data_IF_571626206002
#
_entry.id   IF_571626206002
#
_cell.length_a   1.000
_cell.length_b   1.000
_cell.length_c   1.000
_cell.angle_alpha   90.00
_cell.angle_beta   90.00
_cell.angle_gamma   90.00
#
_symmetry.space_group_name_H-M   'P 1'
#
loop_
_entity.id
_entity.type
_entity.pdbx_description
1 polymer ?
#
# COMPACT_ATOMS: atom_id res chain seq x y z
N UNK A 1 18.83 2.37 13.55
CA UNK A 1 18.28 3.03 12.99
C UNK A 1 19.41 3.77 13.09
N UNK A 2 19.34 4.22 11.71
CA UNK A 2 20.53 5.34 11.72
C UNK A 2 19.80 6.67 11.44
N UNK A 3 20.00 7.51 12.35
CA UNK A 3 19.16 8.59 11.90
C UNK A 3 19.71 9.87 10.94
N UNK A 4 18.32 9.99 10.25
CA UNK A 4 18.73 10.84 8.77
C UNK A 4 19.28 11.95 9.42
N UNK A 5 20.58 12.37 8.74
CA UNK A 5 21.36 13.37 9.08
C UNK A 5 20.76 14.79 9.25
N UNK A 6 20.70 15.67 9.98
CA UNK A 6 20.08 16.78 10.43
C UNK A 6 20.97 18.12 9.13
N UNK A 7 21.51 17.96 9.02
CA UNK A 7 22.17 18.93 7.83
C UNK A 7 21.11 18.70 6.47
N UNK A 8 21.09 17.39 6.25
CA UNK A 8 20.86 16.80 5.22
C UNK A 8 19.33 17.23 5.35
N UNK A 9 18.46 16.57 6.03
CA UNK A 9 17.43 17.08 6.60
C UNK A 9 16.65 18.29 6.01
N UNK A 10 17.79 19.78 6.99
CA UNK A 10 17.25 21.01 6.95
C UNK A 10 17.13 21.63 5.01
N UNK A 11 18.51 20.59 4.54
CA UNK A 11 18.62 20.92 3.13
C UNK A 11 17.45 20.30 1.97
N UNK A 12 17.28 19.25 2.35
CA UNK A 12 15.71 18.86 1.62
C UNK A 12 14.41 19.40 1.58
N UNK A 13 14.42 19.80 3.32
CA UNK A 13 13.25 20.77 3.34
C UNK A 13 13.40 22.44 2.93
N UNK A 14 14.31 22.61 2.89
CA UNK A 14 14.68 23.83 2.27
C UNK A 14 14.28 23.94 1.00
N UNK A 15 15.03 22.86 0.27
CA UNK A 15 14.47 22.45 -1.15
C UNK A 15 13.04 22.50 -1.40
N UNK A 16 12.15 21.66 -0.28
CA UNK A 16 11.04 21.45 -0.74
C UNK A 16 10.02 22.89 -0.85
N UNK A 17 10.61 23.94 0.27
CA UNK A 17 10.26 25.25 0.42
C UNK A 17 10.36 25.86 -0.55
N UNK A 18 11.16 25.69 -1.20
CA UNK A 18 11.68 26.31 -2.50
C UNK A 18 11.33 25.85 -3.48
N UNK A 19 10.77 25.35 -3.39
CA UNK A 19 9.77 24.22 -4.94
C UNK A 19 10.81 23.50 -5.84
N UNK A 20 11.89 23.82 -5.37
CA UNK A 20 12.75 22.67 -5.93
C UNK A 20 13.04 21.02 -5.61
N UNK A 21 12.15 21.04 -5.99
CA UNK A 21 11.70 18.85 -5.99
C UNK A 21 12.36 18.35 -6.50
N UNK A 22 12.89 18.64 -7.54
CA UNK A 22 14.00 17.73 -8.43
C UNK A 22 14.70 17.34 -7.68
N UNK A 23 15.72 18.40 -7.36
CA UNK A 23 16.69 18.49 -6.32
C UNK A 23 16.79 18.05 -5.25
N UNK A 24 15.91 18.22 -4.38
CA UNK A 24 15.29 17.44 -3.33
C UNK A 24 14.75 15.77 -3.52
N UNK A 25 14.48 15.71 -4.72
CA UNK A 25 14.58 14.15 -5.30
C UNK A 25 15.76 13.37 -4.96
N UNK A 26 16.92 14.20 -6.15
CA UNK A 26 18.23 13.92 -6.20
C UNK A 26 18.84 13.43 -4.89
N UNK A 27 19.15 14.85 -3.80
CA UNK A 27 19.80 14.48 -2.88
C UNK A 27 19.36 12.95 -1.94
N UNK A 28 17.79 13.23 -2.03
CA UNK A 28 17.00 12.02 -1.34
C UNK A 28 17.88 10.38 -1.88
N UNK A 29 18.06 10.28 -2.53
CA UNK A 29 18.34 9.37 -3.86
C UNK A 29 19.34 8.89 -3.61
N UNK A 30 20.41 9.85 -3.31
CA UNK A 30 21.72 9.80 -3.24
C UNK A 30 22.09 9.18 -1.49
N UNK A 31 20.87 9.04 -0.68
CA UNK A 31 20.52 8.80 1.08
C UNK A 31 20.37 7.79 0.79
N UNK A 32 19.65 6.66 -0.27
CA UNK A 32 18.29 5.44 -0.11
C UNK A 32 18.98 4.50 0.71
N UNK A 33 20.20 4.13 0.77
CA UNK A 33 21.04 3.29 0.99
C UNK A 33 21.53 3.14 2.52
N UNK A 34 21.61 4.20 3.04
CA UNK A 34 21.56 3.82 4.22
C UNK A 34 20.48 4.46 5.21
N UNK A 35 19.61 5.64 5.24
CA UNK A 35 18.83 6.32 5.63
C UNK A 35 17.31 6.36 5.60
N UNK A 36 16.71 5.84 6.17
CA UNK A 36 14.86 5.78 6.34
C UNK A 36 14.92 7.21 5.94
N UNK A 37 13.94 8.18 4.93
CA UNK A 37 13.86 9.04 4.64
C UNK A 37 12.26 9.48 5.52
N UNK A 38 12.35 10.37 6.02
CA UNK A 38 11.19 11.03 7.15
C UNK A 38 9.60 11.03 6.29
N UNK A 39 8.55 10.12 7.10
CA UNK A 39 7.43 10.46 5.85
C UNK A 39 7.04 11.55 5.69
N UNK A 40 7.04 12.83 6.32
CA UNK A 40 6.59 14.02 5.80
C UNK A 40 7.13 14.52 4.45
N UNK A 41 8.96 14.37 4.61
CA UNK A 41 9.36 14.36 3.28
C UNK A 41 8.76 13.98 1.72
N UNK A 42 8.47 12.23 2.30
CA UNK A 42 7.82 11.63 1.21
C UNK A 42 6.30 11.99 0.71
N UNK A 43 5.64 12.50 1.62
CA UNK A 43 5.05 13.17 1.74
C UNK A 43 4.32 14.55 0.80
N UNK A 44 5.43 15.32 1.42
CA UNK A 44 5.38 16.75 0.86
C UNK A 44 5.79 15.84 -1.20
N UNK A 45 7.03 15.76 -1.26
CA UNK A 45 7.04 15.01 -2.59
C UNK A 45 5.92 14.20 -3.51
N UNK A 46 5.21 13.40 -2.64
CA UNK A 46 3.68 12.96 -2.84
C UNK A 46 2.71 13.70 -3.79
N UNK A 47 2.62 14.65 -2.52
CA UNK A 47 1.66 15.96 -2.98
C UNK A 47 1.84 16.76 -4.10
N UNK A 48 3.28 16.98 -4.87
CA UNK A 48 3.82 18.16 -5.63
C UNK A 48 3.73 16.89 -6.92
N UNK A 49 3.77 15.60 -7.31
CA UNK A 49 3.55 14.19 -7.62
C UNK A 49 1.95 14.18 -8.08
N UNK A 50 1.09 14.50 -7.82
CA UNK A 50 -0.01 14.46 -7.32
C UNK A 50 -0.57 15.77 -8.14
N UNK A 51 0.09 16.92 -7.88
CA UNK A 51 -0.02 18.43 -8.43
C UNK A 51 -0.01 18.62 -9.59
N UNK A 52 0.26 17.46 -10.69
CA UNK A 52 0.60 18.01 -11.93
C UNK A 52 2.34 17.76 -12.33
N UNK A 53 3.21 17.69 -11.56
CA UNK A 53 4.73 17.26 -12.35
C UNK A 53 4.81 15.97 -12.52
N UNK A 54 4.03 15.05 -12.92
CA UNK A 54 4.32 13.90 -13.31
C UNK A 54 5.10 13.18 -14.47
N UNK A 55 5.78 13.99 -15.05
CA UNK A 55 6.96 13.59 -16.18
C UNK A 55 8.47 13.14 -15.88
N UNK A 56 9.04 14.27 -14.56
CA UNK A 56 9.98 14.32 -14.75
C UNK A 56 10.68 13.36 -13.66
N UNK A 57 10.39 13.40 -12.74
CA UNK A 57 10.65 13.00 -11.52
C UNK A 57 9.70 12.11 -10.86
N UNK A 58 8.56 11.92 -10.84
CA UNK A 58 7.19 10.67 -10.58
C UNK A 58 8.38 9.28 -10.79
N UNK A 59 8.75 8.78 -11.37
CA UNK A 59 9.97 7.68 -11.61
C UNK A 59 10.71 7.61 -10.78
N UNK A 60 11.69 8.64 -10.05
CA UNK A 60 12.41 8.85 -8.66
C UNK A 60 12.02 8.54 -7.86
N UNK A 61 10.72 9.16 -7.68
CA UNK A 61 9.85 8.99 -6.39
C UNK A 61 9.68 7.83 -5.74
N UNK A 62 9.21 6.69 -6.84
CA UNK A 62 8.62 5.42 -7.16
C UNK A 62 9.86 4.31 -6.70
N UNK A 63 11.04 5.10 -7.48
CA UNK A 63 12.29 4.32 -7.19
C UNK A 63 12.98 3.92 -5.65
N UNK A 64 12.58 5.43 -5.33
CA UNK A 64 13.10 5.51 -3.45
C UNK A 64 12.07 4.77 -3.06
N UNK A 65 10.74 4.99 -3.01
CA UNK A 65 9.60 3.77 -2.17
C UNK A 65 10.02 2.31 -2.69
N UNK A 66 10.53 2.06 -3.67
CA UNK A 66 10.99 0.77 -4.31
C UNK A 66 12.30 0.15 -3.24
N UNK A 67 13.35 0.95 -3.22
CA UNK A 67 14.30 0.43 -2.74
C UNK A 67 14.09 0.92 -1.13
N UNK A 68 13.32 1.43 -0.46
CA UNK A 68 12.89 1.36 0.49
C UNK A 68 11.98 0.55 0.94
N UNK A 69 11.01 -0.30 0.41
CA UNK A 69 10.63 -1.76 0.47
C UNK A 69 11.91 -2.52 0.85
N UNK A 70 12.68 -2.47 -0.23
CA UNK A 70 13.56 -3.77 -0.27
C UNK A 70 14.64 -3.83 1.03
N UNK A 71 15.01 -2.50 1.28
CA UNK A 71 16.14 -2.61 2.34
C UNK A 71 15.34 -2.43 3.77
N UNK A 72 13.89 -1.78 3.96
CA UNK A 72 13.42 -1.75 5.48
C UNK A 72 11.92 -2.06 5.20
N UNK A 73 11.73 -3.46 5.05
CA UNK A 73 10.45 -4.03 4.41
C UNK A 73 9.70 -3.53 6.03
N UNK A 74 7.93 -3.27 6.07
CA UNK A 74 7.40 -3.60 6.62
C UNK A 74 7.13 -4.60 8.39
N UNK A 75 7.67 -5.40 7.55
CA UNK A 75 7.80 -6.96 8.10
C UNK A 75 8.95 -6.86 9.13
N UNK A 76 9.99 -5.76 8.86
CA UNK A 76 11.53 -5.71 9.86
C UNK A 76 11.21 -5.40 11.03
N UNK A 77 10.04 -4.83 11.39
CA UNK A 77 9.74 -4.68 12.97
C UNK A 77 8.49 -3.20 12.96
N UNK A 78 8.10 -4.09 14.50
CA UNK A 78 6.73 -3.10 14.41
C UNK A 78 6.96 -1.30 14.15
N UNK A 79 8.23 -1.11 14.41
CA UNK A 79 7.79 0.47 13.75
C UNK A 79 8.38 0.71 12.60
N UNK A 80 8.72 -0.21 11.58
CA UNK A 80 8.58 -0.27 9.86
C UNK A 80 7.20 -0.24 9.85
N UNK A 81 6.16 -1.57 10.45
CA UNK A 81 5.22 -1.43 9.77
C UNK A 81 4.20 0.08 10.48
N UNK A 82 4.41 0.74 10.99
CA UNK A 82 3.75 2.08 11.54
C UNK A 82 4.46 2.89 10.52
N UNK A 83 5.62 2.97 10.35
CA UNK A 83 6.15 3.57 9.25
C UNK A 83 5.55 4.16 8.10
N UNK A 84 5.26 2.57 7.13
CA UNK A 84 4.01 2.00 6.13
C UNK A 84 2.79 2.72 6.48
N UNK A 85 2.52 2.60 7.35
CA UNK A 85 0.74 2.79 7.71
C UNK A 85 0.78 4.31 8.02
N UNK A 86 1.84 5.14 8.35
CA UNK A 86 2.01 6.30 8.05
C UNK A 86 2.35 6.99 7.06
N UNK A 87 3.02 6.25 5.73
CA UNK A 87 3.05 6.68 4.48
C UNK A 87 2.35 6.37 3.74
N UNK A 88 1.39 5.51 3.54
CA UNK A 88 0.18 5.02 2.84
C UNK A 88 -0.98 5.92 3.36
N UNK A 89 -1.19 7.39 3.74
CA UNK A 89 -1.71 7.72 3.76
C UNK A 89 -1.72 9.30 3.17
N UNK A 90 -3.12 9.59 2.89
CA UNK A 90 -3.20 10.78 1.87
C UNK A 90 -2.40 12.34 2.68
N UNK A 91 -1.16 12.78 2.10
CA UNK A 91 -0.68 13.76 2.92
C UNK A 91 -1.45 14.70 3.42
N UNK A 92 -2.73 15.52 2.17
CA UNK A 92 -3.55 16.40 3.42
C UNK A 92 -4.83 15.85 3.99
N UNK A 93 -4.81 14.89 4.01
CA UNK A 93 -6.41 14.12 4.80
C UNK A 93 -6.07 13.44 5.49
N UNK A 94 -5.07 12.58 6.06
CA UNK A 94 -4.78 11.63 6.61
C UNK A 94 -5.85 10.90 7.22
N UNK A 95 -6.45 10.37 6.61
CA UNK A 95 -7.59 9.47 7.14
C UNK A 95 -7.20 8.07 7.31
N UNK A 96 -5.85 7.75 7.10
CA UNK A 96 -5.53 6.46 7.14
C UNK A 96 -4.96 5.92 6.13
N UNK A 97 -4.56 4.48 5.99
CA UNK A 97 -3.96 3.47 4.52
C UNK A 97 -5.22 3.54 3.99
N UNK A 98 -6.34 2.74 4.16
CA UNK A 98 -7.65 2.28 3.61
C UNK A 98 -8.27 3.23 2.94
N UNK A 99 -7.86 4.62 3.75
CA UNK A 99 -8.64 5.72 2.74
C UNK A 99 -8.30 5.91 1.96
N UNK A 100 -6.62 6.08 1.54
CA UNK A 100 -5.77 6.41 0.22
C UNK A 100 -6.16 5.34 -0.88
N UNK A 101 -5.78 3.96 -0.14
CA UNK A 101 -6.42 3.00 -1.11
C UNK A 101 -7.69 2.99 -1.83
N UNK A 102 -8.42 3.44 -0.77
CA UNK A 102 -10.26 3.27 -1.52
C UNK A 102 -10.47 4.82 -2.74
N UNK A 103 -9.58 5.92 -2.37
CA UNK A 103 -9.74 7.07 -3.32
C UNK A 103 -8.84 6.47 -4.31
N UNK A 104 -7.69 5.58 -4.76
CA UNK A 104 -6.79 5.50 -5.57
C UNK A 104 -7.65 4.63 -6.76
N UNK A 105 -8.27 3.47 -6.05
CA UNK A 105 -9.29 2.46 -6.86
C UNK A 105 -10.62 3.52 -7.38
N UNK A 106 -11.17 3.91 -6.59
CA UNK A 106 -12.03 4.77 -7.09
C UNK A 106 -11.67 5.90 -8.31
N UNK A 107 -11.14 6.61 -8.09
CA UNK A 107 -10.18 7.20 -9.24
C UNK A 107 -10.05 6.61 -10.40
N UNK A 108 -9.22 5.44 -9.99
CA UNK A 108 -9.20 4.16 -11.31
C UNK A 108 -10.47 3.76 -12.23
N UNK A 109 -11.67 3.70 -11.89
CA UNK A 109 -12.56 2.74 -11.65
C UNK A 109 -13.85 3.45 -12.48
N UNK A 110 -13.93 4.63 -11.46
CA UNK A 110 -14.94 5.78 -11.49
C UNK A 110 -15.11 6.99 -12.18
N UNK A 111 -13.81 7.20 -12.34
CA UNK A 111 -13.06 8.66 -12.56
C UNK A 111 -13.58 9.62 -11.33
N UNK A 112 -13.47 8.87 -10.28
CA UNK A 112 -13.74 10.32 -9.36
C UNK A 112 -12.65 11.26 -8.54
N UNK A 113 -12.66 11.74 -8.50
CA UNK A 113 -11.77 13.09 -7.99
C UNK A 113 -11.26 12.78 -6.51
N UNK A 114 -10.33 13.09 -6.13
CA UNK A 114 -9.58 12.68 -5.19
C UNK A 114 -10.07 13.12 -3.74
N UNK A 115 -9.59 12.88 -2.85
CA UNK A 115 -10.40 13.66 -1.36
C UNK A 115 -10.02 14.97 -1.35
N UNK A 116 -9.42 15.94 -2.43
CA UNK A 116 -9.16 17.53 -2.77
C UNK A 116 -9.32 17.34 -4.05
N UNK A 117 -9.28 18.98 -4.34
CA UNK A 117 -8.90 19.22 -6.06
C UNK A 117 -7.37 19.24 -5.96
N UNK A 118 -7.14 18.09 -7.23
CA UNK A 118 -6.14 17.60 -7.71
C UNK A 118 -6.06 17.83 -9.56
N UNK A 119 -5.33 18.73 -9.89
CA UNK A 119 -5.21 19.12 -10.94
C UNK A 119 -5.42 17.52 -11.75
N UNK A 120 -6.58 17.89 -12.83
CA UNK A 120 -7.65 16.58 -13.52
C UNK A 120 -6.45 16.67 -15.05
N UNK A 121 -5.74 16.05 -14.97
CA UNK A 121 -5.16 15.48 -15.84
C UNK A 121 -4.97 14.10 -16.34
N UNK A 122 -5.08 13.73 -17.58
CA UNK A 122 -5.32 12.12 -17.97
C UNK A 122 -3.42 11.35 -17.05
N UNK A 123 -2.64 12.25 -16.96
CA UNK A 123 -1.56 11.64 -16.31
C UNK A 123 -1.76 11.13 -15.11
N UNK A 124 -2.92 11.68 -14.43
CA UNK A 124 -3.50 11.39 -12.89
C UNK A 124 -3.68 10.18 -12.70
N UNK A 125 -4.08 9.82 -13.46
CA UNK A 125 -4.42 7.87 -13.66
C UNK A 125 -3.56 7.17 -13.34
N UNK A 126 -2.53 7.40 -14.37
CA UNK A 126 -1.41 6.07 -14.62
C UNK A 126 -0.80 6.59 -13.13
N UNK A 127 -0.67 7.64 -12.36
CA UNK A 127 -0.08 7.66 -11.69
C UNK A 127 -0.92 6.96 -10.13
N UNK A 128 -1.83 7.10 -10.11
CA UNK A 128 -2.85 6.39 -8.85
C UNK A 128 -2.78 4.86 -8.93
N UNK A 129 -3.02 4.42 -10.34
CA UNK A 129 -2.63 3.17 -11.13
C UNK A 129 -1.01 2.75 -10.70
N UNK A 130 0.19 3.44 -10.58
CA UNK A 130 1.18 3.22 -10.20
C UNK A 130 1.32 3.28 -8.68
N UNK A 131 0.75 4.03 -7.39
CA UNK A 131 1.02 4.33 -6.61
C UNK A 131 0.19 3.18 -5.50
N UNK A 132 -1.21 2.27 -6.88
CA UNK A 132 -1.87 0.94 -6.13
C UNK A 132 -1.03 -0.06 -7.18
N UNK A 133 -0.67 -0.16 -7.85
CA UNK A 133 1.09 -1.41 -7.67
C UNK A 133 1.86 -1.38 -6.85
N UNK A 134 1.74 0.07 -6.44
CA UNK A 134 3.55 -0.24 -5.17
C UNK A 134 2.60 -0.73 -4.07
N UNK A 135 1.26 -0.36 -3.19
CA UNK A 135 0.28 -0.58 -2.52
C UNK A 135 0.78 -2.21 -2.55
N UNK A 136 0.24 -3.03 -4.18
CA UNK A 136 0.32 -4.16 -4.27
C UNK A 136 1.38 -5.28 -3.75
N UNK A 137 2.14 -4.51 -4.48
CA UNK A 137 3.91 -4.98 -4.32
C UNK A 137 4.29 -5.24 -2.88
N UNK A 138 3.96 -4.10 -2.22
CA UNK A 138 4.18 -4.12 -0.38
C UNK A 138 3.08 -4.92 0.25
N UNK A 139 1.65 -5.23 -0.15
CA UNK A 139 1.01 -6.53 0.80
C UNK A 139 1.15 -7.66 0.27
N UNK A 140 1.55 -7.71 -1.06
CA UNK A 140 2.25 -9.24 -1.65
C UNK A 140 3.43 -9.45 -1.22
N UNK A 141 4.37 -9.09 -0.71
CA UNK A 141 5.43 -9.31 -0.24
C UNK A 141 5.46 -9.63 1.17
N UNK A 142 4.59 -8.39 1.89
CA UNK A 142 4.24 -8.74 3.30
C UNK A 142 3.43 -10.36 3.25
N UNK A 143 2.85 -10.73 2.66
CA UNK A 143 1.79 -12.21 2.83
C UNK A 143 3.30 -13.49 2.34
N UNK A 144 3.82 -13.07 1.16
CA UNK A 144 5.03 -13.92 1.05
C UNK A 144 5.73 -14.39 2.25
N UNK A 145 6.59 -12.86 2.91
CA UNK A 145 7.48 -13.24 3.69
C UNK A 145 6.76 -13.97 4.67
N UNK A 146 5.18 -13.66 5.22
CA UNK A 146 4.46 -14.52 6.37
C UNK A 146 4.40 -16.22 6.03
N UNK A 147 3.78 -16.00 5.17
CA UNK A 147 3.95 -17.22 4.22
C UNK A 147 5.37 -18.96 4.78
N UNK A 148 6.02 -17.76 4.10
CA UNK A 148 7.96 -18.89 3.95
C UNK A 148 7.68 -18.50 5.69
N UNK A 149 7.72 -18.31 6.55
CA UNK A 149 7.83 -18.25 7.80
C UNK A 149 6.84 -19.02 8.79
N UNK A 150 5.81 -19.30 8.07
CA UNK A 150 4.71 -20.46 8.48
C UNK A 150 5.13 -21.96 8.01
N UNK A 151 5.77 -22.33 6.99
CA UNK A 151 6.24 -22.95 6.27
C UNK A 151 7.74 -23.33 7.25
N UNK A 152 8.66 -22.69 7.28
CA UNK A 152 9.79 -22.94 8.40
C UNK A 152 9.62 -22.86 9.46
N UNK A 153 8.22 -22.70 10.15
CA UNK A 153 7.68 -23.06 11.51
C UNK A 153 7.54 -24.28 11.40
N UNK A 154 7.07 -25.11 10.79
CA UNK A 154 7.21 -26.56 10.76
C UNK A 154 8.55 -27.45 11.44
N UNK A 155 9.96 -26.79 10.71
CA UNK A 155 11.12 -26.93 11.43
C UNK A 155 11.46 -26.56 12.42
N UNK A 156 10.99 -25.26 13.30
CA UNK A 156 12.12 -24.88 14.27
C UNK A 156 11.13 -23.88 15.65
N UNK A 157 11.28 -24.79 16.94
CA UNK A 157 10.34 -24.44 17.81
C UNK A 157 10.07 -22.71 17.84
N UNK A 158 10.76 -21.75 17.44
CA UNK A 158 11.24 -20.02 18.41
C UNK A 158 11.38 -19.21 17.31
N UNK A 159 10.37 -18.71 16.43
CA UNK A 159 9.94 -17.91 15.51
C UNK A 159 8.99 -17.20 16.27
N UNK A 160 9.52 -16.10 17.32
CA UNK A 160 7.90 -14.99 17.38
C UNK A 160 7.93 -14.52 16.50
N UNK A 161 7.15 -14.32 15.76
CA UNK A 161 6.43 -13.12 14.23
C UNK A 161 6.58 -12.23 15.52
N UNK A 162 7.02 -11.35 15.75
CA UNK A 162 6.68 -10.27 16.64
C UNK A 162 6.05 -8.52 16.02
N UNK A 163 4.86 -8.48 16.16
CA UNK A 163 4.29 -7.20 15.70
C UNK A 163 2.86 -7.66 14.41
N UNK A 164 2.10 -6.61 14.73
CA UNK A 164 1.15 -6.49 13.74
C UNK A 164 0.99 -6.36 12.23
N UNK A 165 1.32 -7.18 11.53
CA UNK A 165 1.16 -6.93 9.82
C UNK A 165 0.17 -5.98 9.66
N UNK A 166 0.77 -4.95 8.49
CA UNK A 166 0.29 -3.92 8.10
C UNK A 166 -1.12 -4.11 7.56
N UNK A 167 -1.35 -4.99 6.94
CA UNK A 167 -2.46 -5.53 6.07
C UNK A 167 -4.22 -5.93 7.14
N UNK A 168 -3.56 -6.71 8.48
CA UNK A 168 -4.47 -6.37 9.39
C UNK A 168 -4.54 -5.16 9.85
N UNK A 169 -4.03 -4.19 9.82
CA UNK A 169 -4.74 -2.87 10.39
C UNK A 169 -5.19 -2.32 9.23
N UNK A 170 -4.85 -2.08 8.03
CA UNK A 170 -5.38 -1.70 6.72
C UNK A 170 -7.04 -2.33 6.60
N UNK A 171 -7.23 -4.10 7.08
CA UNK A 171 -8.23 -4.54 6.30
C UNK A 171 -9.19 -5.20 7.61
N UNK A 172 -8.59 -5.16 8.31
CA UNK A 172 -9.46 -5.80 9.51
C UNK A 172 -9.30 -4.57 10.97
N UNK A 173 -8.75 -3.42 11.05
CA UNK A 173 -9.06 -2.67 11.69
C UNK A 173 -7.68 -2.99 13.03
N UNK A 174 -7.32 -3.79 12.85
CA UNK A 174 -5.49 -4.19 13.77
C UNK A 174 -6.29 -5.61 14.43
N UNK A 175 -7.65 -6.06 14.44
CA UNK A 175 -8.66 -7.28 14.82
C UNK A 175 -8.23 -8.54 14.26
N UNK A 176 -7.45 -8.99 15.02
CA UNK A 176 -6.99 -10.18 14.32
C UNK A 176 -8.46 -12.13 15.18
N UNK A 177 -9.27 -11.23 15.68
CA UNK A 177 -10.56 -11.93 15.66
C UNK A 177 -11.62 -11.49 14.57
N UNK A 178 -11.54 -10.48 13.77
CA UNK A 178 -12.36 -10.59 12.79
C UNK A 178 -12.90 -11.31 11.57
N UNK A 179 -14.22 -11.37 11.32
CA UNK A 179 -14.24 -11.97 10.20
C UNK A 179 -13.82 -11.94 8.85
N UNK A 180 -13.95 -12.49 7.55
CA UNK A 180 -13.28 -12.48 6.04
C UNK A 180 -13.85 -10.99 5.79
N UNK A 181 -14.99 -11.22 5.64
CA UNK A 181 -15.65 -9.61 4.81
C UNK A 181 -16.55 -8.64 5.99
N UNK A 182 -15.07 -7.89 6.34
CA UNK A 182 -15.32 -6.27 6.89
C UNK A 182 -15.44 -5.24 5.44
N UNK A 183 -15.90 -4.18 6.02
CA UNK A 183 -15.98 -3.37 4.81
C UNK A 183 -15.16 -2.93 3.71
N UNK A 184 -13.46 -3.07 4.33
CA UNK A 184 -12.57 -2.97 3.00
C UNK A 184 -12.58 -4.12 2.12
N UNK A 185 -12.48 -5.53 2.75
CA UNK A 185 -12.64 -6.63 1.71
C UNK A 185 -13.77 -6.69 1.25
N UNK A 186 -14.67 -6.34 1.30
CA UNK A 186 -16.10 -6.28 0.55
C UNK A 186 -16.47 -5.50 -0.20
N UNK A 187 -15.72 -4.16 0.01
CA UNK A 187 -15.44 -2.97 -1.47
C UNK A 187 -14.47 -3.06 -2.13
N UNK A 188 -13.66 -4.04 -2.10
CA UNK A 188 -12.68 -4.49 -2.98
C UNK A 188 -12.76 -5.91 -3.84
N UNK A 189 -13.69 -6.67 -3.15
CA UNK A 189 -14.33 -8.11 -3.39
C UNK A 189 -15.53 -7.28 -4.97
N UNK A 190 -16.07 -6.33 -4.60
CA UNK A 190 -16.81 -5.33 -5.48
C UNK A 190 -16.97 -4.91 -6.55
N UNK A 191 -15.44 -4.24 -6.03
CA UNK A 191 -14.69 -3.50 -6.84
C UNK A 191 -13.65 -4.32 -8.34
N UNK A 192 -13.08 -5.44 -7.43
CA UNK A 192 -13.05 -6.17 -8.31
C UNK A 192 -13.46 -7.11 -9.43
N UNK A 193 -14.81 -7.42 -8.89
CA UNK A 193 -16.21 -8.13 -9.68
C UNK A 193 -16.17 -7.07 -10.58
N UNK A 194 -16.58 -5.67 -10.51
CA UNK A 194 -16.89 -4.55 -11.58
C UNK A 194 -15.44 -4.53 -12.30
N UNK A 195 -14.34 -4.62 -12.03
CA UNK A 195 -12.84 -4.21 -12.77
C UNK A 195 -12.90 -5.12 -13.69
N UNK A 196 -13.43 -6.63 -13.35
CA UNK A 196 -13.59 -7.28 -14.74
C UNK A 196 -14.47 -7.52 -15.65
N UNK A 197 -15.47 -6.93 -15.25
CA UNK A 197 -17.14 -6.76 -16.28
C UNK A 197 -16.48 -5.74 -17.35
N UNK A 198 -15.88 -4.85 -16.62
CA UNK A 198 -15.39 -3.04 -17.57
C UNK A 198 -14.12 -4.36 -18.29
N UNK A 199 -12.99 -4.83 -18.17
CA UNK A 199 -12.17 -5.70 -18.55
C UNK A 199 -13.12 -6.06 -20.12
N UNK A 200 -13.94 -7.39 -19.26
CA UNK A 200 -14.25 -7.69 -20.54
C UNK A 200 -15.42 -7.01 -21.84
N UNK A 201 -15.50 -5.62 -21.29
CA UNK A 201 -16.44 -4.96 -22.53
C UNK A 201 -15.21 -4.29 -23.51
N UNK A 202 -14.15 -3.91 -22.77
CA UNK A 202 -12.81 -3.66 -23.91
C UNK A 202 -11.42 -3.90 -23.96
N UNK A 203 -10.35 -4.19 -24.43
CA UNK A 203 -9.42 -4.69 -24.64
C UNK A 203 -8.01 -3.17 -24.08
N UNK A 204 -8.34 -2.47 -23.28
CA UNK A 204 -8.18 -1.42 -22.78
C UNK A 204 -6.91 -2.16 -21.78
N UNK A 205 -5.67 -1.66 -21.74
CA UNK A 205 -4.57 -1.93 -21.14
C UNK A 205 -4.62 -1.29 -19.78
N UNK A 206 -4.79 -0.33 -19.68
CA UNK A 206 -5.49 0.16 -18.51
C UNK A 206 -6.11 -0.76 -17.31
N UNK A 207 -7.77 -0.66 -17.85
CA UNK A 207 -8.43 -1.41 -17.56
C UNK A 207 -8.00 -3.22 -17.36
N UNK A 208 -7.14 -4.12 -18.20
CA UNK A 208 -6.36 -5.11 -17.63
C UNK A 208 -5.96 -4.62 -16.27
N UNK A 209 -4.37 -3.77 -16.26
CA UNK A 209 -3.92 -3.96 -15.30
C UNK A 209 -5.14 -3.53 -13.92
N UNK A 210 -5.49 -2.51 -13.95
CA UNK A 210 -5.92 -2.27 -13.04
C UNK A 210 -6.93 -3.81 -12.49
N UNK A 211 -7.66 -4.29 -13.22
CA UNK A 211 -8.55 -5.10 -12.91
C UNK A 211 -7.26 -6.86 -11.94
N UNK A 212 -6.02 -6.75 -12.69
CA UNK A 212 -5.21 -7.66 -11.67
C UNK A 212 -4.76 -7.35 -10.74
N UNK A 213 -4.21 -5.61 -10.35
CA UNK A 213 -4.10 -5.22 -9.33
C UNK A 213 -4.89 -5.35 -8.20
N UNK A 214 -6.49 -5.46 -8.80
CA UNK A 214 -7.41 -5.44 -8.07
C UNK A 214 -7.81 -7.03 -6.99
N UNK A 215 -7.65 -7.51 -8.33
CA UNK A 215 -7.54 -9.39 -7.87
C UNK A 215 -6.47 -9.83 -7.34
N UNK A 216 -5.37 -8.98 -7.49
CA UNK A 216 -3.93 -9.27 -6.47
C UNK A 216 -4.14 -9.25 -5.08
N UNK A 217 -4.32 -7.61 -4.92
CA UNK A 217 -4.89 -6.90 -3.48
C UNK A 217 -5.94 -7.42 -3.11
N UNK A 218 -6.70 -7.63 -3.41
CA UNK A 218 -7.97 -9.35 -3.21
C UNK A 218 -7.50 -10.51 -2.28
N UNK A 219 -6.50 -11.24 -3.84
CA UNK A 219 -5.63 -12.28 -3.05
C UNK A 219 -4.81 -12.14 -2.30
N UNK A 220 -4.27 -11.54 -1.97
CA UNK A 220 -3.32 -10.87 -0.66
C UNK A 220 -3.44 -10.63 0.50
N UNK A 221 -5.22 -10.19 0.40
CA UNK A 221 -5.63 -10.19 2.03
C UNK A 221 -6.61 -11.27 2.14
N UNK A 222 -7.07 -11.95 1.40
CA UNK A 222 -7.48 -13.42 1.96
C UNK A 222 -6.50 -14.22 2.43
N UNK A 223 -5.31 -14.87 1.33
CA UNK A 223 -3.52 -15.37 1.85
C UNK A 223 -3.64 -15.15 3.19
N UNK A 224 -3.15 -13.45 3.42
CA UNK A 224 -3.26 -13.53 4.92
C UNK A 224 -4.49 -13.20 5.90
N UNK A 225 -5.64 -13.09 5.37
CA UNK A 225 -6.73 -14.07 6.74
C UNK A 225 -6.58 -15.62 6.77
N UNK A 226 -6.28 -16.56 5.98
CA UNK A 226 -5.78 -17.66 5.67
C UNK A 226 -4.84 -17.88 7.05
N UNK A 227 -3.73 -17.16 6.64
CA UNK A 227 -2.23 -17.61 7.32
C UNK A 227 -3.14 -17.00 9.16
N UNK A 228 -3.36 -16.45 8.82
CA UNK A 228 -4.19 -15.60 10.24
C UNK A 228 -4.81 -16.57 11.06
N UNK A 229 -6.01 -16.99 10.38
CA UNK A 229 -6.50 -18.66 10.83
C UNK A 229 -6.40 -19.72 11.47
N UNK A 230 -4.81 -20.02 10.35
CA UNK A 230 -3.70 -21.00 10.76
C UNK A 230 -2.74 -20.94 11.87
N UNK A 231 -3.14 -19.29 11.95
CA UNK A 231 -1.70 -18.93 13.36
C UNK A 231 -2.12 -19.14 14.63
N UNK A 232 -3.73 -18.97 14.66
CA UNK A 232 -4.62 -19.02 16.05
C UNK A 232 -5.26 -20.64 15.61
N UNK A 233 -4.88 -21.37 15.25
CA UNK A 233 -5.90 -22.57 15.06
C UNK A 233 -7.11 -22.32 15.20
N UNK A 234 -7.58 -21.79 13.91
CA UNK A 234 -9.25 -21.41 13.94
C UNK A 234 -9.45 -22.28 13.06
N UNK A 235 -10.48 -22.71 12.53
CA UNK A 235 -11.21 -23.82 11.12
C UNK A 235 -11.42 -22.66 10.23
N UNK A 236 -10.68 -22.26 9.66
CA UNK A 236 -11.08 -20.72 8.52
C UNK A 236 -11.97 -21.77 7.82
N UNK A 237 -11.90 -22.70 7.08
CA UNK A 237 -13.17 -23.12 5.92
C UNK A 237 -14.32 -22.39 6.86
N UNK A 238 -14.72 -22.84 7.80
CA UNK A 238 -15.87 -22.73 8.69
C UNK A 238 -16.40 -21.71 8.23
N UNK A 239 -15.83 -20.25 8.81
CA UNK A 239 -15.81 -18.71 8.80
C UNK A 239 -15.87 -18.36 7.52
N UNK A 240 -15.28 -18.76 6.50
CA UNK A 240 -15.16 -18.65 5.46
C UNK A 240 -16.42 -18.72 4.60
N UNK A 241 -17.42 -20.11 4.87
CA UNK A 241 -18.45 -20.80 4.84
C UNK A 241 -19.77 -19.93 5.62
N UNK A 242 -19.33 -19.37 7.07
CA UNK A 242 -20.19 -18.61 7.56
C UNK A 242 -20.40 -17.39 6.83
N UNK A 243 -19.50 -16.82 6.77
CA UNK A 243 -19.35 -15.34 5.67
C UNK A 243 -19.95 -14.87 4.18
N UNK A 244 -19.52 -16.35 3.53
CA UNK A 244 -20.18 -16.17 2.85
C UNK A 244 -21.39 -16.47 2.33
N UNK A 245 -21.89 -17.46 3.00
CA UNK A 245 -23.33 -17.56 3.28
C UNK A 245 -24.00 -16.34 4.03
N UNK A 246 -23.59 -15.68 5.06
CA UNK A 246 -24.24 -14.44 5.16
C UNK A 246 -24.37 -13.41 4.12
N UNK A 247 -23.25 -12.79 3.12
CA UNK A 247 -23.25 -12.31 2.08
C UNK A 247 -24.22 -12.49 0.98
N UNK A 248 -24.17 -13.65 0.59
CA UNK A 248 -25.16 -14.82 -0.83
C UNK A 248 -26.87 -13.90 -0.12
N UNK A 249 -26.89 -14.65 1.11
CA UNK A 249 -28.22 -14.52 1.82
C UNK A 249 -28.86 -12.98 1.99
#
# INVERSE_FOLDING_TARGET
>A
NTEFPRGVLNLIESLIEGQFFKEAIEELSTLQAHYIPPVCILHALLENVLQDNIDTFSGRYFHILSALLHLHPPWKSPAMSRYYLELFQCPTCMKGAWSLVEVLIRSCLFNESFCHQISENIGSKVLHLTLLKFFFNLIESEVQYLSQKLYDWSDSQNLKITGKAMLLEIFWSGSETSGLLTKPVNMLLEWTIYSHKEKCKSNDVFKHELAYLLTGILGAAIDYWIFLGLKMGRNVMRHMSDDLGSYIS
#
